data_IF_665083066406
#
_entry.id   IF_665083066406
#
_cell.length_a   1.000
_cell.length_b   1.000
_cell.length_c   1.000
_cell.angle_alpha   90.00
_cell.angle_beta   90.00
_cell.angle_gamma   90.00
#
_symmetry.space_group_name_H-M   'P 1'
#
loop_
_entity.id
_entity.type
_entity.pdbx_description
1 polymer ?
#
# COMPACT_ATOMS: atom_id res chain seq x y z
N UNK A 1 -65.90 12.76 27.77
CA UNK A 1 -64.38 12.30 26.92
C UNK A 1 -65.21 11.96 25.33
N UNK A 2 -64.62 12.38 24.42
CA UNK A 2 -65.23 12.19 23.02
C UNK A 2 -64.23 10.74 22.37
N UNK A 3 -64.17 9.23 22.88
CA UNK A 3 -63.08 8.56 22.34
C UNK A 3 -63.99 7.92 20.39
N UNK A 4 -62.50 8.88 20.07
CA UNK A 4 -62.74 8.51 18.08
C UNK A 4 -62.73 7.18 18.09
N UNK A 5 -63.76 6.87 17.22
CA UNK A 5 -63.96 5.32 16.94
C UNK A 5 -63.66 4.72 15.66
N UNK A 6 -62.45 5.64 15.17
CA UNK A 6 -61.82 5.20 13.78
C UNK A 6 -60.75 5.43 13.88
N UNK A 7 -59.41 4.95 14.04
CA UNK A 7 -58.34 4.86 14.00
C UNK A 7 -57.36 4.38 12.66
N UNK A 8 -57.10 5.49 11.54
CA UNK A 8 -56.27 4.70 10.63
C UNK A 8 -54.74 4.42 11.08
N UNK A 9 -54.99 2.78 11.27
CA UNK A 9 -53.54 2.08 11.86
C UNK A 9 -52.49 2.32 10.91
N UNK A 10 -53.07 2.05 9.49
CA UNK A 10 -52.02 2.07 8.52
C UNK A 10 -51.06 3.18 7.99
N UNK A 11 -51.41 4.63 8.26
CA UNK A 11 -50.97 5.44 8.53
C UNK A 11 -49.79 5.66 9.88
N UNK A 12 -49.81 5.25 10.73
CA UNK A 12 -48.81 4.97 11.69
C UNK A 12 -47.93 3.91 11.75
N UNK A 13 -47.81 2.76 10.84
CA UNK A 13 -46.98 2.13 10.48
C UNK A 13 -45.42 3.04 9.62
N UNK A 14 -44.49 3.00 10.47
CA UNK A 14 -43.18 2.87 9.67
C UNK A 14 -42.97 2.35 8.36
N UNK A 15 -43.71 3.20 7.34
CA UNK A 15 -43.50 2.38 6.15
C UNK A 15 -42.27 1.67 5.83
N UNK A 16 -42.02 0.36 5.94
CA UNK A 16 -40.85 -0.47 5.03
C UNK A 16 -41.37 0.09 3.39
N UNK A 17 -41.21 0.98 2.78
CA UNK A 17 -41.14 1.30 1.39
C UNK A 17 -39.88 1.56 1.60
N UNK A 18 -38.89 2.45 2.51
CA UNK A 18 -37.98 2.61 2.55
C UNK A 18 -36.52 1.81 2.24
N UNK A 19 -36.71 0.42 2.59
CA UNK A 19 -35.81 -0.28 2.36
C UNK A 19 -35.66 -0.99 0.83
N UNK A 20 -36.42 -0.48 0.18
CA UNK A 20 -35.77 -0.42 -1.16
C UNK A 20 -35.42 0.70 -1.98
N UNK A 21 -34.66 1.80 -1.28
CA UNK A 21 -34.02 2.57 -1.57
C UNK A 21 -32.76 2.69 -0.60
N UNK A 22 -32.36 1.52 0.16
CA UNK A 22 -31.20 1.84 1.13
C UNK A 22 -30.04 0.89 0.21
N UNK A 23 -29.93 0.12 -0.68
CA UNK A 23 -29.35 -0.46 -1.41
C UNK A 23 -28.56 0.68 -2.56
N UNK A 24 -29.60 1.70 -3.29
CA UNK A 24 -29.31 3.00 -3.91
C UNK A 24 -28.44 4.01 -2.87
N UNK A 25 -28.77 4.29 -1.52
CA UNK A 25 -27.75 5.23 -0.90
C UNK A 25 -26.01 4.55 -0.57
N UNK A 26 -26.45 3.15 -0.17
CA UNK A 26 -25.09 2.39 0.06
C UNK A 26 -24.19 2.39 -0.81
N UNK A 27 -24.77 2.44 -2.44
CA UNK A 27 -24.21 2.11 -3.47
C UNK A 27 -23.22 3.99 -3.58
N UNK A 28 -24.19 5.07 -3.63
CA UNK A 28 -23.54 6.22 -3.80
C UNK A 28 -22.33 6.38 -2.70
N UNK A 29 -22.23 6.06 -1.48
CA UNK A 29 -21.77 6.24 -0.86
C UNK A 29 -20.32 5.72 -0.90
N UNK A 30 -20.27 4.20 -1.36
CA UNK A 30 -19.08 3.69 -1.74
C UNK A 30 -18.38 4.73 -2.82
N UNK A 31 -18.77 5.14 -3.53
CA UNK A 31 -18.31 5.72 -4.63
C UNK A 31 -17.13 7.05 -3.77
N UNK A 32 -18.07 7.92 -3.33
CA UNK A 32 -17.66 8.62 -2.91
C UNK A 32 -16.39 8.37 -1.47
N UNK A 33 -16.79 7.32 -1.07
CA UNK A 33 -14.94 7.23 -0.21
C UNK A 33 -14.28 6.68 -0.99
N UNK A 34 -14.55 5.78 -1.94
CA UNK A 34 -13.28 5.61 -2.91
C UNK A 34 -13.00 6.59 -3.93
N UNK A 35 -13.40 8.10 -4.25
CA UNK A 35 -12.67 8.92 -4.80
C UNK A 35 -12.23 10.01 -3.75
N UNK A 36 -12.56 9.79 -2.41
CA UNK A 36 -11.79 10.38 -1.28
C UNK A 36 -10.29 10.12 -0.67
N UNK A 37 -10.26 8.92 -1.20
CA UNK A 37 -8.46 8.45 -1.39
C UNK A 37 -7.84 8.75 -2.26
N UNK A 38 -8.01 9.79 -2.97
CA UNK A 38 -7.73 10.62 -3.71
C UNK A 38 -6.90 11.99 -3.79
N UNK A 39 -6.27 12.30 -2.51
CA UNK A 39 -5.03 13.11 -2.08
C UNK A 39 -3.88 12.52 -3.20
N UNK A 40 -3.95 13.20 -4.33
CA UNK A 40 -2.69 13.10 -5.50
C UNK A 40 -2.77 14.25 -5.39
N UNK A 41 -2.22 15.15 -4.64
CA UNK A 41 -1.54 16.54 -5.00
C UNK A 41 -0.17 16.72 -4.49
N UNK A 42 0.63 15.52 -4.49
CA UNK A 42 1.77 15.97 -4.69
C UNK A 42 2.26 14.93 -5.92
N UNK A 43 3.28 15.69 -6.68
CA UNK A 43 3.42 15.56 -7.84
C UNK A 43 4.78 14.35 -7.35
N UNK A 44 4.50 13.62 -6.96
CA UNK A 44 5.69 12.19 -6.89
C UNK A 44 5.99 11.41 -7.76
N UNK A 45 6.83 11.47 -8.53
CA UNK A 45 7.27 10.99 -9.79
C UNK A 45 8.27 10.23 -8.75
N UNK A 46 7.77 8.56 -9.59
CA UNK A 46 8.68 7.20 -9.35
C UNK A 46 9.74 7.04 -10.16
N UNK A 47 10.69 7.00 -9.70
CA UNK A 47 12.36 6.85 -10.08
C UNK A 47 12.59 5.45 -9.84
N UNK A 48 13.32 4.22 -11.17
CA UNK A 48 13.60 3.22 -10.80
C UNK A 48 14.88 3.34 -10.17
N UNK A 49 15.83 4.54 -10.62
CA UNK A 49 17.27 4.43 -9.77
C UNK A 49 17.03 6.07 -10.26
N UNK A 50 18.71 6.72 -9.72
CA UNK A 50 19.10 8.03 -9.23
C UNK A 50 19.67 8.10 -10.78
N UNK A 51 19.84 7.92 -12.09
CA UNK A 51 20.07 8.28 -13.30
C UNK A 51 18.40 8.85 -14.11
N UNK A 52 17.82 7.59 -13.56
CA UNK A 52 16.11 8.17 -14.54
C UNK A 52 15.72 9.58 -13.94
N UNK A 53 15.93 9.74 -12.42
CA UNK A 53 15.58 10.74 -11.57
C UNK A 53 16.17 12.07 -12.24
N UNK A 54 17.34 11.95 -12.54
CA UNK A 54 18.27 12.91 -12.98
C UNK A 54 17.92 13.36 -14.43
N UNK A 55 17.60 12.26 -15.31
CA UNK A 55 17.34 12.89 -16.77
C UNK A 55 15.94 13.16 -16.58
N UNK A 56 14.82 12.99 -16.12
CA UNK A 56 13.76 13.69 -15.79
C UNK A 56 14.08 15.09 -14.82
N UNK A 57 14.98 15.47 -14.28
CA UNK A 57 14.93 16.49 -13.81
C UNK A 57 16.85 17.48 -13.75
N UNK A 58 16.84 17.59 -14.98
CA UNK A 58 17.97 18.78 -14.93
C UNK A 58 17.95 19.53 -14.19
N UNK A 59 19.12 19.52 -13.39
CA UNK A 59 19.68 20.12 -12.31
C UNK A 59 19.58 19.98 -10.98
N UNK A 60 18.58 18.97 -10.72
CA UNK A 60 18.40 17.86 -9.54
C UNK A 60 19.15 16.41 -8.96
N UNK A 61 19.92 16.36 -10.06
CA UNK A 61 21.43 15.51 -9.84
C UNK A 61 21.39 15.04 -8.40
N UNK A 62 21.90 15.78 -7.64
CA UNK A 62 22.17 15.39 -6.26
C UNK A 62 20.88 14.95 -5.20
N UNK A 63 20.07 15.49 -5.63
CA UNK A 63 18.78 15.93 -4.66
C UNK A 63 18.31 14.18 -5.19
N UNK A 64 18.70 13.91 -6.36
CA UNK A 64 18.06 12.51 -6.94
C UNK A 64 19.20 11.38 -6.60
N UNK A 65 20.12 11.42 -6.09
CA UNK A 65 21.03 10.68 -5.32
C UNK A 65 20.99 10.61 -4.22
N UNK A 66 20.46 11.89 -3.74
CA UNK A 66 20.82 11.43 -1.92
C UNK A 66 19.37 10.93 -1.97
N UNK A 67 18.18 11.05 -2.52
CA UNK A 67 17.05 10.11 -2.25
C UNK A 67 17.30 9.06 -2.64
N UNK A 68 17.46 8.43 -3.85
CA UNK A 68 17.46 7.10 -4.08
C UNK A 68 18.72 6.60 -3.16
N UNK A 69 19.43 6.93 -2.63
CA UNK A 69 20.27 6.37 -1.48
C UNK A 69 19.76 6.04 -0.28
N UNK A 70 18.61 7.20 0.17
CA UNK A 70 17.66 7.15 1.39
C UNK A 70 17.07 5.67 1.23
N UNK A 71 16.71 5.73 -0.10
CA UNK A 71 15.58 4.76 -0.49
C UNK A 71 16.33 3.44 -0.32
N UNK A 72 17.35 3.10 -0.93
CA UNK A 72 18.31 2.06 -0.92
C UNK A 72 17.84 1.40 0.62
N UNK A 73 18.55 2.75 1.92
CA UNK A 73 18.91 2.30 2.79
C UNK A 73 17.63 2.02 4.00
N UNK A 74 16.66 2.41 3.73
CA UNK A 74 14.90 2.17 3.93
C UNK A 74 14.60 0.64 4.00
N UNK A 75 14.82 0.47 2.33
CA UNK A 75 14.76 -0.68 1.68
C UNK A 75 15.68 -2.04 2.46
N UNK A 76 16.77 -1.87 2.33
CA UNK A 76 17.58 -2.94 3.11
C UNK A 76 16.74 -2.92 4.88
N UNK A 77 16.27 -1.68 5.53
CA UNK A 77 15.52 -1.87 6.76
C UNK A 77 14.57 -2.58 6.98
N UNK A 78 14.01 -2.36 5.87
CA UNK A 78 11.98 -3.31 5.72
C UNK A 78 11.69 -4.13 4.45
N UNK A 79 12.88 -4.46 3.52
CA UNK A 79 12.53 -5.14 3.20
C UNK A 79 12.52 -6.61 3.69
N UNK A 80 11.49 -7.97 3.34
CA UNK A 80 11.71 -8.77 3.61
C UNK A 80 12.87 -9.79 3.21
N UNK A 81 13.17 -10.53 4.06
CA UNK A 81 14.68 -11.30 4.32
C UNK A 81 13.95 -12.75 3.93
N UNK A 82 14.57 -13.64 3.02
CA UNK A 82 14.31 -15.13 2.56
C UNK A 82 15.37 -15.39 2.40
N UNK A 83 14.71 -16.97 3.04
CA UNK A 83 16.00 -17.80 3.26
C UNK A 83 16.26 -18.69 1.71
N UNK A 84 15.28 -18.58 0.86
CA UNK A 84 15.70 -19.19 -0.57
C UNK A 84 15.27 -17.63 -1.66
N UNK A 85 15.82 -18.20 -2.53
CA UNK A 85 15.56 -17.48 -4.11
C UNK A 85 13.84 -17.96 -4.15
N UNK A 86 13.49 -19.13 -4.50
CA UNK A 86 12.27 -19.34 -4.88
C UNK A 86 11.08 -18.85 -3.59
N UNK A 87 11.43 -18.60 -2.79
CA UNK A 87 10.20 -17.87 -1.73
C UNK A 87 10.21 -16.79 -2.36
N UNK A 88 11.52 -16.03 -2.21
CA UNK A 88 11.49 -14.86 -2.88
C UNK A 88 10.77 -14.36 -4.14
N UNK A 89 10.91 -15.47 -4.82
CA UNK A 89 10.68 -15.20 -6.42
C UNK A 89 9.09 -15.31 -6.74
N UNK A 90 8.28 -16.39 -5.85
CA UNK A 90 7.13 -16.57 -5.23
C UNK A 90 6.49 -15.74 -5.00
N UNK A 91 6.68 -14.46 -4.35
CA UNK A 91 6.15 -13.24 -4.01
C UNK A 91 6.82 -12.19 -4.67
N UNK A 92 7.42 -11.72 -5.32
CA UNK A 92 8.10 -10.51 -6.07
C UNK A 92 8.53 -10.52 -7.75
N UNK A 93 8.55 -11.77 -7.56
CA UNK A 93 8.43 -12.30 -9.30
C UNK A 93 9.95 -12.99 -9.76
N UNK A 94 9.96 -13.32 -11.18
CA UNK A 94 11.35 -13.80 -11.40
C UNK A 94 12.47 -12.33 -11.81
N UNK A 95 13.51 -12.57 -11.36
CA UNK A 95 14.88 -11.38 -11.64
C UNK A 95 14.68 -9.97 -10.58
N UNK A 96 13.52 -10.05 -9.74
CA UNK A 96 13.57 -9.19 -8.35
C UNK A 96 13.97 -9.76 -7.07
N UNK A 97 14.86 -10.50 -7.25
CA UNK A 97 15.26 -10.91 -6.14
C UNK A 97 17.19 -11.38 -6.02
N UNK A 98 17.65 -10.62 -4.95
CA UNK A 98 18.88 -10.16 -5.24
C UNK A 98 19.15 -11.18 -4.18
N UNK A 99 20.37 -11.97 -3.71
CA UNK A 99 21.08 -12.13 -2.81
C UNK A 99 22.31 -11.05 -2.04
N UNK A 100 21.93 -10.99 -0.90
CA UNK A 100 22.57 -9.95 -0.28
C UNK A 100 23.58 -10.50 0.55
N UNK A 101 25.28 -10.19 0.70
CA UNK A 101 26.08 -10.65 1.62
C UNK A 101 25.75 -10.64 2.94
N UNK A 102 26.13 -12.25 3.80
CA UNK A 102 26.18 -12.37 4.74
C UNK A 102 26.58 -11.20 5.90
N UNK A 103 26.30 -9.88 5.84
CA UNK A 103 26.86 -8.72 6.95
C UNK A 103 25.75 -9.03 8.13
N UNK A 104 26.44 -9.09 9.20
CA UNK A 104 25.71 -9.36 10.34
C UNK A 104 25.33 -8.14 11.09
N UNK A 105 23.39 -8.67 10.64
CA UNK A 105 22.69 -7.15 11.47
C UNK A 105 20.97 -7.56 10.92
N UNK A 106 20.61 -7.77 12.41
CA UNK A 106 18.92 -7.54 12.66
C UNK A 106 18.26 -8.79 11.95
N UNK A 107 17.74 -9.75 12.47
CA UNK A 107 16.55 -10.40 12.38
C UNK A 107 15.57 -10.10 13.15
N UNK A 108 13.81 -9.88 12.65
CA UNK A 108 13.00 -9.91 14.11
C UNK A 108 12.54 -10.92 14.41
N UNK A 109 12.69 -11.29 15.52
CA UNK A 109 12.30 -12.78 16.36
C UNK A 109 10.71 -12.63 15.88
N UNK A 110 10.55 -13.81 15.03
CA UNK A 110 9.46 -14.47 15.18
C UNK A 110 9.42 -15.71 13.44
N UNK A 111 10.62 -16.05 13.11
CA UNK A 111 10.10 -17.19 12.32
C UNK A 111 11.35 -18.28 12.68
N UNK A 112 10.47 -19.34 13.47
CA UNK A 112 11.36 -20.63 13.62
C UNK A 112 11.91 -21.01 12.48
N UNK A 113 13.10 -21.97 12.79
CA UNK A 113 13.93 -22.86 11.29
C UNK A 113 14.20 -22.50 10.73
N UNK A 114 15.70 -21.48 10.55
CA UNK A 114 16.51 -22.12 10.18
C UNK A 114 17.96 -21.87 10.30
N UNK A 115 18.68 -22.28 10.92
CA UNK A 115 20.02 -22.17 10.96
C UNK A 115 20.69 -22.46 9.61
N UNK A 116 21.51 -20.82 9.35
CA UNK A 116 22.50 -20.80 8.27
C UNK A 116 22.70 -19.40 8.60
N UNK A 117 24.32 -19.59 8.74
CA UNK A 117 25.37 -18.25 8.78
C UNK A 117 25.45 -17.82 6.84
N UNK A 118 24.43 -17.74 6.64
CA UNK A 118 24.56 -17.72 4.83
C UNK A 118 24.01 -16.37 4.48
N UNK A 119 24.33 -15.61 3.12
CA UNK A 119 23.50 -15.08 2.80
C UNK A 119 21.81 -14.89 2.49
N UNK A 120 21.50 -13.93 2.86
CA UNK A 120 19.92 -13.81 2.32
C UNK A 120 19.20 -13.50 1.27
N UNK A 121 18.03 -13.54 0.85
CA UNK A 121 17.46 -13.37 -0.43
C UNK A 121 16.50 -12.32 0.27
N UNK A 122 16.57 -11.18 -0.62
CA UNK A 122 16.14 -9.48 -0.57
C UNK A 122 15.35 -9.39 -1.98
N UNK A 123 14.07 -8.86 -2.12
CA UNK A 123 13.25 -8.42 -3.50
C UNK A 123 14.69 -7.12 -3.40
N UNK A 124 14.44 -6.83 -5.03
CA UNK A 124 14.68 -5.33 -5.55
C UNK A 124 13.56 -4.25 -5.11
N UNK A 125 14.55 -2.89 -4.71
CA UNK A 125 13.85 -1.40 -5.15
C UNK A 125 13.05 -1.58 -6.08
N UNK A 126 12.09 -1.65 -6.09
CA UNK A 126 10.85 -1.11 -6.84
C UNK A 126 10.43 0.26 -7.74
N UNK A 127 11.59 1.38 -6.99
CA UNK A 127 11.85 2.63 -7.18
C UNK A 127 11.33 3.23 -6.09
N UNK A 128 11.80 4.36 -5.80
CA UNK A 128 11.75 5.82 -5.15
C UNK A 128 10.98 6.49 -5.32
N UNK A 129 10.21 7.38 -4.15
CA UNK A 129 9.60 8.69 -5.04
C UNK A 129 10.02 9.40 -4.29
N UNK A 130 9.94 10.76 -5.40
CA UNK A 130 10.91 12.50 -5.46
C UNK A 130 9.76 12.75 -5.82
N UNK A 131 9.55 13.95 -4.75
CA UNK A 131 8.46 15.35 -5.54
C UNK A 131 9.55 16.03 -6.64
N UNK A 132 8.94 16.09 -7.46
CA UNK A 132 9.49 16.70 -8.91
C UNK A 132 9.81 18.51 -8.50
#
# INVERSE_FOLDING_TARGET
>A
MKRTKNINHSSFRKSWSARHLTPVALAVTAVFMLAGCEKSDETVSLYQNADDCSAANPGKAAECTTAYTNAVKEAERTAPKYATREDCVAEFGEGQCQQTPAQAGVAPENQAQAQSSGSFWMPLMAGYMMAA
#
